data_IF_469756962031
#
_entry.id   IF_469756962031
#
_cell.length_a   1.000
_cell.length_b   1.000
_cell.length_c   1.000
_cell.angle_alpha   90.00
_cell.angle_beta   90.00
_cell.angle_gamma   90.00
#
_symmetry.space_group_name_H-M   'P 1'
#
loop_
_entity.id
_entity.type
_entity.pdbx_description
1 polymer ?
#
# COMPACT_ATOMS: atom_id res chain seq x y z
N UNK A 1 12.35 -6.63 -8.92
CA UNK A 1 12.78 -6.11 -7.47
C UNK A 1 12.71 -7.60 -6.38
N UNK A 2 11.67 -7.86 -5.97
CA UNK A 2 11.98 -8.88 -5.10
C UNK A 2 12.33 -10.32 -5.30
N UNK A 3 12.18 -10.77 -6.62
CA UNK A 3 12.61 -11.72 -7.19
C UNK A 3 14.42 -12.13 -7.21
N UNK A 4 14.93 -10.69 -7.43
CA UNK A 4 16.10 -10.81 -7.28
C UNK A 4 16.77 -10.96 -5.29
N UNK A 5 15.76 -10.14 -4.47
CA UNK A 5 16.15 -10.58 -3.25
C UNK A 5 15.99 -12.21 -2.60
N UNK A 6 14.85 -12.50 -2.98
CA UNK A 6 13.80 -14.05 -2.86
C UNK A 6 15.30 -14.73 -3.41
N UNK A 7 15.77 -14.53 -4.12
CA UNK A 7 16.60 -15.55 -5.00
C UNK A 7 18.03 -15.86 -3.67
N UNK A 8 18.36 -15.36 -3.13
CA UNK A 8 19.04 -15.05 -2.28
C UNK A 8 18.83 -16.09 -1.18
N UNK A 9 19.94 -16.95 -0.55
CA UNK A 9 19.63 -17.96 0.29
C UNK A 9 19.51 -17.87 1.53
N UNK A 10 18.55 -17.03 1.68
CA UNK A 10 18.13 -16.46 3.25
C UNK A 10 16.91 -16.60 3.49
N UNK A 11 16.59 -17.53 4.90
CA UNK A 11 15.26 -18.12 4.88
C UNK A 11 14.42 -17.22 5.64
N UNK A 12 15.28 -16.35 6.52
CA UNK A 12 14.26 -15.15 7.53
C UNK A 12 14.17 -13.64 6.66
N UNK A 13 14.79 -13.97 5.52
CA UNK A 13 13.96 -12.64 4.36
C UNK A 13 12.73 -13.19 3.97
N UNK A 14 13.24 -14.57 3.42
CA UNK A 14 11.85 -15.29 2.48
C UNK A 14 10.50 -15.54 3.16
N UNK A 15 10.80 -16.07 4.96
CA UNK A 15 9.92 -15.67 5.79
C UNK A 15 8.93 -14.59 5.91
N UNK A 16 10.00 -13.67 5.98
CA UNK A 16 9.37 -12.50 6.25
C UNK A 16 8.36 -11.80 5.43
N UNK A 17 8.52 -12.00 4.28
CA UNK A 17 8.11 -11.58 2.71
C UNK A 17 6.79 -12.57 2.37
N UNK A 18 6.87 -13.94 2.51
CA UNK A 18 5.94 -14.88 3.17
C UNK A 18 4.77 -14.00 4.33
N UNK A 19 4.84 -13.89 5.03
CA UNK A 19 3.93 -13.18 6.28
C UNK A 19 3.22 -11.98 6.11
N UNK A 20 4.25 -10.88 5.43
CA UNK A 20 3.57 -9.77 4.58
C UNK A 20 2.13 -9.87 3.59
N UNK A 21 3.13 -10.84 2.89
CA UNK A 21 1.74 -11.11 1.56
C UNK A 21 0.66 -12.14 2.14
N UNK A 22 0.86 -12.80 2.92
CA UNK A 22 -0.09 -13.96 4.24
C UNK A 22 -1.06 -12.47 4.98
N UNK A 23 -0.86 -11.61 5.52
CA UNK A 23 -0.91 -10.77 6.47
C UNK A 23 -2.01 -10.20 5.67
N UNK A 24 -2.16 -9.51 4.60
CA UNK A 24 -3.45 -8.50 3.57
C UNK A 24 -4.30 -9.80 3.08
N UNK A 25 -4.36 -11.21 3.31
CA UNK A 25 -5.21 -11.99 2.88
C UNK A 25 -6.27 -11.81 3.76
N UNK A 26 -7.98 -12.18 3.15
CA UNK A 26 -9.11 -12.02 3.18
C UNK A 26 -9.09 -13.14 4.49
N UNK A 27 -10.10 -12.53 5.60
CA UNK A 27 -10.32 -13.42 7.02
C UNK A 27 -11.49 -12.63 7.36
N UNK A 28 -11.10 -12.44 8.75
CA UNK A 28 -12.36 -11.78 9.58
C UNK A 28 -12.67 -10.02 9.00
N UNK A 29 -11.60 -9.81 8.41
CA UNK A 29 -11.21 -8.24 8.12
C UNK A 29 -11.26 -8.94 6.36
N UNK A 30 -11.87 -7.97 5.50
CA UNK A 30 -11.99 -7.94 3.87
C UNK A 30 -10.82 -7.89 3.49
N UNK A 31 -10.28 -7.78 2.40
CA UNK A 31 -8.61 -6.97 1.33
C UNK A 31 -8.75 -5.80 1.64
N UNK A 32 -10.01 -5.62 1.39
CA UNK A 32 -10.88 -4.00 1.26
C UNK A 32 -10.26 -3.15 2.42
N UNK A 33 -10.63 -3.87 3.60
CA UNK A 33 -10.35 -3.37 5.10
C UNK A 33 -8.90 -3.34 5.22
N UNK A 34 -8.23 -4.41 5.01
CA UNK A 34 -6.86 -4.84 4.96
C UNK A 34 -5.79 -3.67 4.21
N UNK A 35 -6.11 -3.64 3.55
CA UNK A 35 -5.57 -2.58 2.30
C UNK A 35 -5.43 -0.94 2.65
N UNK A 36 -6.81 -0.71 3.07
CA UNK A 36 -6.42 0.98 3.91
C UNK A 36 -6.43 0.92 5.32
N UNK A 37 -5.75 -0.23 6.08
CA UNK A 37 -5.02 -0.28 7.49
C UNK A 37 -3.67 -0.15 7.00
N UNK A 38 -3.37 -1.07 6.16
CA UNK A 38 -1.55 -1.17 5.39
C UNK A 38 -1.11 0.42 4.81
N UNK A 39 -2.09 0.95 4.31
CA UNK A 39 -2.06 2.68 3.63
C UNK A 39 -2.34 3.20 5.03
N UNK A 40 -2.42 3.48 5.46
CA UNK A 40 -2.60 4.36 7.21
C UNK A 40 -1.35 4.18 7.87
N UNK A 41 -1.04 2.79 7.86
CA UNK A 41 0.42 2.41 8.37
C UNK A 41 1.48 2.71 8.06
N UNK A 42 1.27 2.77 6.37
CA UNK A 42 2.44 3.60 5.15
C UNK A 42 2.42 4.68 5.36
N UNK A 43 1.27 5.71 5.63
CA UNK A 43 1.30 7.41 5.66
C UNK A 43 1.82 7.83 7.09
N UNK A 44 1.91 7.02 7.91
CA UNK A 44 2.70 7.62 9.50
C UNK A 44 4.14 6.70 9.40
N UNK A 45 4.27 6.38 9.09
CA UNK A 45 5.63 5.60 8.80
C UNK A 45 6.42 5.99 7.60
N UNK A 46 5.53 6.81 7.13
CA UNK A 46 6.04 7.78 5.63
C UNK A 46 7.28 7.14 4.52
N UNK A 47 6.86 5.81 4.34
CA UNK A 47 7.21 4.95 3.26
C UNK A 47 6.58 5.19 1.50
N UNK A 48 7.19 5.65 0.80
CA UNK A 48 6.32 5.91 -0.15
C UNK A 48 6.38 4.71 -1.22
N UNK A 49 7.11 3.70 -0.96
CA UNK A 49 6.76 2.65 -2.06
C UNK A 49 6.01 1.78 -1.10
N UNK A 50 5.56 2.05 -0.23
CA UNK A 50 5.14 0.89 0.59
C UNK A 50 3.32 1.91 0.50
N UNK A 51 3.40 3.05 0.49
CA UNK A 51 2.09 4.06 0.39
C UNK A 51 1.82 4.05 -1.39
N UNK A 52 3.07 3.60 -2.31
CA UNK A 52 2.01 3.73 -3.85
C UNK A 52 1.54 1.97 -3.71
N UNK A 53 2.25 1.03 -3.21
CA UNK A 53 1.80 -0.55 -2.94
C UNK A 53 0.43 -0.37 -2.54
N UNK A 54 -0.08 0.05 -1.10
CA UNK A 54 -1.14 0.25 -0.83
C UNK A 54 -2.28 0.56 -1.40
N UNK A 55 -1.38 2.03 -2.31
CA UNK A 55 -2.99 2.80 -2.97
C UNK A 55 -3.08 2.00 -4.36
N UNK A 56 -2.29 1.61 -4.51
CA UNK A 56 -2.49 0.13 -5.97
C UNK A 56 -3.54 -0.52 -5.33
N UNK A 57 -3.17 -1.57 -4.43
CA UNK A 57 -3.69 -2.67 -3.91
C UNK A 57 -5.41 -2.42 -3.43
N UNK A 58 -5.23 -0.84 -2.89
CA UNK A 58 -6.81 -0.14 -2.71
C UNK A 58 -7.41 -0.01 -3.49
N UNK A 59 -6.82 0.05 -4.76
CA UNK A 59 -7.68 0.62 -5.66
C UNK A 59 -8.25 -0.99 -6.42
N UNK A 60 -7.31 -2.17 -6.82
CA UNK A 60 -7.55 -3.15 -7.00
C UNK A 60 -8.83 -3.67 -6.50
N UNK A 61 -8.94 -3.65 -4.97
CA UNK A 61 -9.53 -4.02 -4.17
C UNK A 61 -11.03 -3.13 -3.61
N UNK A 62 -11.54 -2.18 -4.83
CA UNK A 62 -12.52 -1.05 -4.99
C UNK A 62 -12.72 -0.30 -3.74
N UNK A 63 -11.70 0.25 -3.57
CA UNK A 63 -11.72 1.45 -2.46
C UNK A 63 -12.15 3.04 -3.79
N UNK A 64 -13.43 3.41 -3.16
CA UNK A 64 -13.61 4.44 -3.89
C UNK A 64 -12.61 5.55 -3.45
N UNK A 65 -12.90 6.78 -4.66
CA UNK A 65 -12.08 8.06 -4.35
C UNK A 65 -12.01 8.76 -2.59
N UNK A 66 -13.40 8.84 -2.10
CA UNK A 66 -14.01 9.30 -1.09
C UNK A 66 -13.39 8.72 -0.08
N UNK A 67 -13.54 7.05 -0.21
CA UNK A 67 -13.01 6.39 0.93
C UNK A 67 -11.08 6.57 1.37
N UNK A 68 -10.57 6.98 0.05
CA UNK A 68 -8.92 7.24 0.09
C UNK A 68 -9.12 8.57 0.73
N UNK A 69 -9.73 9.56 0.85
CA UNK A 69 -9.80 10.76 1.08
C UNK A 69 -10.16 10.92 2.94
N UNK A 70 -11.14 9.87 2.93
CA UNK A 70 -11.40 9.71 4.52
C UNK A 70 -10.03 9.12 5.32
N UNK A 71 -9.28 8.09 4.56
CA UNK A 71 -8.06 7.29 4.77
C UNK A 71 -6.97 8.05 5.12
N UNK A 72 -6.48 9.11 4.30
CA UNK A 72 -5.69 10.37 4.00
C UNK A 72 -5.67 10.93 5.06
N UNK A 73 -6.84 11.21 5.40
CA UNK A 73 -7.14 12.34 6.45
C UNK A 73 -7.12 12.19 8.11
N UNK A 74 -7.09 10.32 8.06
CA UNK A 74 -6.90 9.93 9.32
C UNK A 74 -5.40 9.74 9.82
N UNK A 75 -4.80 9.57 8.44
CA UNK A 75 -3.27 9.48 8.55
C UNK A 75 -2.41 10.70 8.80
N UNK A 76 -2.72 11.61 8.28
CA UNK A 76 -2.67 12.93 8.37
C UNK A 76 -2.49 13.46 9.65
N UNK A 77 -3.68 13.19 10.31
CA UNK A 77 -4.08 13.69 11.67
C UNK A 77 -3.49 12.94 12.50
N UNK A 78 -3.29 12.11 12.16
CA UNK A 78 -2.52 10.63 13.27
C UNK A 78 -0.89 10.96 13.12
N UNK A 79 -0.42 11.44 12.16
CA UNK A 79 1.08 11.64 11.39
C UNK A 79 1.54 12.79 11.74
N UNK A 80 0.84 13.70 11.69
CA UNK A 80 0.76 15.09 11.69
C UNK A 80 1.44 15.84 10.07
N UNK A 81 1.87 16.86 10.00
CA UNK A 81 1.90 17.72 9.32
C UNK A 81 3.28 16.98 8.04
N UNK A 82 3.66 16.70 8.94
CA UNK A 82 5.28 15.82 8.02
C UNK A 82 4.79 14.96 7.12
N UNK A 83 3.58 14.24 7.20
CA UNK A 83 2.68 13.55 6.35
C UNK A 83 2.88 14.12 4.67
N UNK A 84 2.14 15.29 4.72
CA UNK A 84 2.45 15.92 3.70
C UNK A 84 2.80 15.77 2.65
N UNK A 85 3.80 15.91 2.38
CA UNK A 85 4.68 15.50 1.02
C UNK A 85 4.42 14.04 0.61
N UNK A 86 3.98 13.23 1.35
CA UNK A 86 3.89 11.86 1.33
C UNK A 86 2.57 11.69 0.60
N UNK A 87 1.46 12.17 0.81
CA UNK A 87 0.10 12.34 0.71
C UNK A 87 0.12 13.12 -0.59
N UNK A 88 1.04 14.34 -0.85
CA UNK A 88 1.00 14.95 -2.31
C UNK A 88 1.69 13.49 -3.27
N UNK A 89 2.38 12.81 -2.86
CA UNK A 89 2.66 11.52 -3.82
C UNK A 89 1.85 10.60 -4.13
N UNK A 90 1.51 9.98 -2.49
CA UNK A 90 -0.01 9.23 -3.16
C UNK A 90 -1.28 9.67 -3.66
N UNK A 91 -1.64 10.75 -3.49
CA UNK A 91 -2.70 10.93 -4.88
C UNK A 91 -2.12 11.85 -6.05
N UNK A 92 -0.85 11.89 -6.16
CA UNK A 92 -0.40 12.00 -8.06
C UNK A 92 -0.02 10.38 -8.09
N UNK A 93 -0.45 9.47 -7.61
CA UNK A 93 -0.02 8.32 -8.39
C UNK A 93 -1.34 7.65 -8.23
N UNK A 94 -2.27 7.42 -7.24
CA UNK A 94 -4.18 7.56 -7.70
C UNK A 94 -4.44 8.40 -8.70
N UNK A 95 -4.04 9.86 -8.93
CA UNK A 95 -4.74 10.00 -9.99
C UNK A 95 -4.06 9.69 -11.71
N UNK A 96 -2.98 9.04 -11.30
CA UNK A 96 -2.18 8.23 -12.78
C UNK A 96 -2.98 6.88 -12.93
N UNK A 97 -3.33 6.29 -12.47
CA UNK A 97 -3.82 4.93 -12.08
C UNK A 97 -5.64 5.20 -12.11
N UNK A 98 -6.56 6.37 -11.80
CA UNK A 98 -7.35 6.86 -12.21
C UNK A 98 -7.70 7.08 -13.77
N UNK A 99 -6.60 7.69 -14.57
CA UNK A 99 -6.41 8.18 -15.52
C UNK A 99 -5.51 6.76 -16.54
N UNK A 100 -5.72 5.13 -16.04
CA UNK A 100 -4.87 4.68 -16.90
C UNK A 100 -3.73 4.62 -17.40
N UNK A 101 -2.79 5.63 -16.57
CA UNK A 101 -1.51 5.75 -17.12
C UNK A 101 -0.55 5.32 -16.66
N UNK A 102 -1.02 4.50 -15.07
CA UNK A 102 0.13 3.98 -14.60
C UNK A 102 -0.46 2.60 -14.15
N UNK A 103 0.68 1.55 -14.65
CA UNK A 103 0.32 0.20 -14.18
C UNK A 103 0.54 -0.08 -12.66
N UNK A 104 0.15 -0.64 -11.93
CA UNK A 104 -0.23 -0.83 -10.54
C UNK A 104 1.51 -1.62 -10.59
N UNK A 105 2.30 -1.72 -9.50
CA UNK A 105 3.80 -2.18 -9.06
C UNK A 105 3.49 -3.65 -9.46
N UNK A 106 3.82 -4.57 -9.71
CA UNK A 106 3.60 -5.87 -9.87
C UNK A 106 3.27 -6.55 -8.98
N UNK A 107 1.78 -6.96 -8.41
CA UNK A 107 1.49 -7.72 -7.31
C UNK A 107 2.42 -8.95 -7.05
N UNK A 108 2.67 -9.20 -5.97
CA UNK A 108 3.61 -9.90 -5.83
C UNK A 108 3.18 -11.36 -6.22
N UNK A 109 3.66 -12.10 -7.55
CA UNK A 109 3.19 -13.06 -8.26
C UNK A 109 3.63 -14.50 -7.26
N UNK A 110 3.10 -14.87 -7.08
CA UNK A 110 2.54 -16.05 -6.20
C UNK A 110 3.34 -17.17 -6.91
#
# INVERSE_FOLDING_TARGET
MNERILAEPNQVVRRFFALDTQTYQAGALDVKTKELLGLVASLVLRCDDCISYHVAQCREAGVTREEFFETFSVGLVVGGSIVIPHLRRAVDFLDRLEQGGAQPPAAHGH
#
